data_IF_476114672384
#
_entry.id   IF_476114672384
#
_cell.length_a   1.000
_cell.length_b   1.000
_cell.length_c   1.000
_cell.angle_alpha   90.00
_cell.angle_beta   90.00
_cell.angle_gamma   90.00
#
_symmetry.space_group_name_H-M   'P 1'
#
loop_
_entity.id
_entity.type
_entity.pdbx_description
1 polymer ?
#
# COMPACT_ATOMS: atom_id res chain seq x y z
N UNK A 1 19.35 -2.74 15.84
CA UNK A 1 18.44 -2.10 14.72
C UNK A 1 18.81 -3.06 13.29
N UNK A 2 17.34 -3.18 13.22
CA UNK A 2 17.37 -3.95 11.89
C UNK A 2 16.24 -3.51 11.33
N UNK A 3 15.04 -3.20 9.98
CA UNK A 3 14.49 -3.06 9.26
C UNK A 3 13.71 -3.71 8.37
N UNK A 4 12.67 -4.26 8.71
CA UNK A 4 12.02 -5.09 7.44
C UNK A 4 11.18 -4.31 6.90
N UNK A 5 11.45 -4.23 5.48
CA UNK A 5 10.16 -3.56 4.91
C UNK A 5 9.39 -5.18 4.46
N UNK A 6 7.56 -4.62 5.09
CA UNK A 6 6.84 -5.59 4.38
C UNK A 6 6.09 -5.33 3.62
N UNK A 7 5.47 -5.79 2.01
CA UNK A 7 4.99 -5.18 1.19
C UNK A 7 3.44 -5.73 1.47
N UNK A 8 2.30 -4.85 2.14
CA UNK A 8 1.40 -4.63 2.81
C UNK A 8 0.32 -4.90 2.00
N UNK A 9 0.44 -4.41 -0.06
CA UNK A 9 -0.49 -4.07 -0.96
C UNK A 9 0.11 -3.19 -1.88
N UNK A 10 -0.14 -3.47 -3.15
CA UNK A 10 0.62 -2.93 -4.60
C UNK A 10 -0.99 -1.54 -5.09
N UNK A 11 -0.62 -0.57 -5.01
CA UNK A 11 -1.06 0.20 -5.89
C UNK A 11 -0.99 0.64 -7.51
N UNK A 12 -1.97 0.72 -7.98
CA UNK A 12 -1.91 0.96 -9.73
C UNK A 12 -2.17 2.45 -10.28
N UNK A 13 -2.05 3.78 -9.33
CA UNK A 13 -2.94 4.67 -9.42
C UNK A 13 -2.86 5.41 -11.09
N UNK A 14 -4.04 5.94 -11.20
CA UNK A 14 -4.31 6.34 -12.68
C UNK A 14 -3.53 8.07 -12.66
N UNK A 15 -2.38 8.11 -13.40
CA UNK A 15 -2.04 9.64 -13.31
C UNK A 15 -0.74 9.35 -13.22
N UNK A 16 0.44 8.10 -13.30
CA UNK A 16 1.51 7.79 -13.61
C UNK A 16 2.44 8.36 -13.15
N UNK A 17 2.97 9.45 -13.34
CA UNK A 17 4.24 10.45 -12.54
C UNK A 17 3.58 11.26 -11.23
N UNK A 18 2.09 11.60 -11.42
CA UNK A 18 1.73 12.18 -9.90
C UNK A 18 1.61 11.29 -9.10
N UNK A 19 2.01 9.91 -9.36
CA UNK A 19 1.77 9.23 -8.09
C UNK A 19 3.33 8.80 -7.49
N UNK A 20 4.17 8.16 -9.08
CA UNK A 20 5.14 7.21 -8.56
C UNK A 20 6.64 8.72 -9.27
N UNK A 21 6.46 9.06 -9.50
CA UNK A 21 7.40 10.17 -9.87
C UNK A 21 8.13 9.98 -10.81
N UNK A 22 8.55 8.47 -11.81
CA UNK A 22 8.70 7.99 -13.44
C UNK A 22 7.86 7.90 -13.92
N UNK A 23 6.97 7.05 -14.15
CA UNK A 23 5.72 6.82 -14.88
C UNK A 23 5.41 7.46 -15.89
N UNK A 24 5.64 7.66 -17.46
CA UNK A 24 5.42 9.04 -17.77
C UNK A 24 3.41 9.24 -18.12
N UNK A 25 2.89 8.09 -18.00
CA UNK A 25 1.58 8.24 -18.36
C UNK A 25 1.13 6.87 -17.54
N UNK A 26 -0.81 7.03 -17.53
CA UNK A 26 -1.21 5.96 -17.23
C UNK A 26 -1.26 5.31 -15.84
N UNK A 27 -0.95 4.13 -15.61
CA UNK A 27 -1.00 3.31 -14.45
C UNK A 27 0.40 3.75 -13.49
N UNK A 28 0.39 4.17 -12.47
CA UNK A 28 1.42 4.33 -11.77
C UNK A 28 1.83 2.85 -10.84
N UNK A 29 2.73 2.39 -10.60
CA UNK A 29 3.32 1.50 -9.62
C UNK A 29 3.57 1.79 -8.04
N UNK A 30 2.59 1.88 -7.05
CA UNK A 30 3.22 1.88 -5.73
C UNK A 30 2.58 1.05 -4.92
N UNK A 31 3.46 1.05 -3.37
CA UNK A 31 3.61 -0.19 -3.21
C UNK A 31 2.97 0.17 -1.03
N UNK A 32 2.14 -0.04 -0.77
CA UNK A 32 1.71 0.14 0.82
C UNK A 32 3.06 -0.15 1.79
N UNK A 33 3.73 -0.07 2.33
CA UNK A 33 5.20 -0.30 2.69
C UNK A 33 5.20 -0.45 4.41
N UNK A 34 5.06 -1.37 4.98
CA UNK A 34 4.82 -1.13 6.38
C UNK A 34 6.25 -1.49 6.79
N UNK A 35 6.94 -0.68 7.85
CA UNK A 35 8.27 -1.12 8.36
C UNK A 35 7.62 -1.96 9.88
N UNK A 36 8.77 -3.55 9.86
CA UNK A 36 8.86 -3.98 10.90
C UNK A 36 10.33 -3.71 11.63
N UNK A 37 10.20 -2.86 12.64
CA UNK A 37 11.77 -2.16 12.89
C UNK A 37 12.13 -3.76 14.06
N UNK A 38 13.44 -4.02 14.42
CA UNK A 38 13.59 -4.73 15.65
C UNK A 38 14.84 -3.71 16.18
N UNK A 39 14.65 -3.59 17.47
CA UNK A 39 14.77 -2.66 18.58
C UNK A 39 15.63 -3.81 19.49
N UNK A 40 16.40 -3.33 20.48
CA UNK A 40 16.73 -3.39 21.52
C UNK A 40 15.64 -4.31 22.52
N UNK A 41 14.76 -3.13 22.36
CA UNK A 41 13.85 -3.14 23.52
C UNK A 41 12.03 -3.61 22.99
N UNK A 42 12.47 -4.20 21.94
CA UNK A 42 12.17 -5.32 21.15
C UNK A 42 10.95 -4.82 19.50
N UNK A 43 10.08 -5.13 19.43
CA UNK A 43 9.92 -5.36 17.53
C UNK A 43 9.02 -3.81 18.13
N UNK A 44 9.06 -2.74 16.68
CA UNK A 44 8.28 -1.37 16.55
C UNK A 44 7.45 -2.06 15.17
N UNK A 45 6.34 -1.68 15.21
CA UNK A 45 5.30 -2.07 13.59
C UNK A 45 5.12 -0.59 13.31
N UNK A 46 5.83 0.14 12.28
CA UNK A 46 4.84 1.25 11.31
C UNK A 46 3.96 1.15 10.79
N UNK A 47 2.64 1.46 10.58
CA UNK A 47 1.92 1.20 9.71
C UNK A 47 1.36 -0.38 9.78
N UNK A 48 0.12 -0.75 9.07
CA UNK A 48 -0.58 -1.66 9.11
C UNK A 48 -0.80 -2.20 7.65
N UNK A 49 -1.38 -1.68 6.99
CA UNK A 49 -1.42 -1.65 5.56
C UNK A 49 -2.82 -2.04 5.85
N UNK A 50 -3.94 -2.63 4.74
CA UNK A 50 -5.04 -3.22 4.38
C UNK A 50 -5.35 -4.26 5.56
N UNK A 51 -6.85 -4.41 5.95
CA UNK A 51 -7.30 -5.48 6.83
C UNK A 51 -7.35 -6.36 5.93
N UNK A 52 -7.53 -8.01 6.28
CA UNK A 52 -7.91 -8.71 5.82
C UNK A 52 -9.68 -8.99 5.41
N UNK A 53 -10.29 -8.34 6.04
CA UNK A 53 -11.44 -8.22 5.47
C UNK A 53 -11.62 -7.27 4.35
N UNK A 54 -10.96 -6.09 4.44
CA UNK A 54 -10.55 -5.42 3.19
C UNK A 54 -10.37 -5.82 1.59
N UNK A 55 -9.24 -7.08 2.17
CA UNK A 55 -8.64 -8.16 0.85
C UNK A 55 -9.82 -8.64 0.57
N UNK A 56 -10.61 -9.28 1.76
CA UNK A 56 -11.66 -10.35 1.28
C UNK A 56 -12.57 -9.72 0.72
N UNK A 57 -13.21 -8.52 0.75
CA UNK A 57 -14.42 -7.58 0.82
C UNK A 57 -13.64 -6.11 0.24
N UNK A 58 -13.61 -5.96 -0.90
CA UNK A 58 -12.89 -4.78 -1.18
C UNK A 58 -14.12 -4.03 -1.25
N UNK A 59 -14.80 -4.14 -2.14
CA UNK A 59 -15.72 -3.31 -3.00
C UNK A 59 -17.07 -2.76 -1.43
N UNK A 60 -17.34 -3.34 -0.65
CA UNK A 60 -18.10 -3.20 0.40
C UNK A 60 -17.35 -2.55 1.51
N UNK A 61 -16.19 -2.38 1.58
CA UNK A 61 -15.27 -2.08 2.71
C UNK A 61 -14.59 -0.60 2.20
N UNK A 62 -13.98 -0.77 0.98
CA UNK A 62 -13.34 0.58 0.63
C UNK A 62 -14.04 1.13 -0.21
N UNK A 63 -13.76 2.76 -0.12
CA UNK A 63 -14.84 3.67 -0.70
C UNK A 63 -14.26 3.28 -2.63
N UNK A 64 -15.68 3.12 -3.44
CA UNK A 64 -15.39 2.83 -4.61
C UNK A 64 -14.67 4.16 -5.44
N UNK A 65 -14.45 5.02 -5.03
CA UNK A 65 -13.43 6.00 -5.62
C UNK A 65 -11.99 5.99 -5.60
N UNK A 66 -11.95 5.29 -4.02
CA UNK A 66 -10.46 4.90 -3.77
C UNK A 66 -9.86 3.37 -4.54
N UNK A 67 -11.16 2.81 -4.87
CA UNK A 67 -10.38 1.51 -5.40
C UNK A 67 -10.30 2.39 -6.89
N UNK A 68 -11.15 2.96 -7.51
CA UNK A 68 -11.45 3.54 -8.75
C UNK A 68 -10.04 4.23 -9.32
N UNK A 69 -9.58 5.20 -8.45
CA UNK A 69 -8.11 5.61 -8.32
C UNK A 69 -7.67 5.41 -8.28
N UNK A 70 -7.19 4.27 -7.19
CA UNK A 70 -6.00 3.72 -6.69
C UNK A 70 -5.46 2.50 -7.07
N UNK A 71 -6.54 1.60 -7.51
CA UNK A 71 -6.38 0.50 -8.32
C UNK A 71 -5.45 -0.69 -7.38
N UNK A 72 -6.16 -0.89 -6.09
CA UNK A 72 -5.27 -1.77 -5.23
C UNK A 72 -5.53 -3.11 -5.88
N UNK A 73 -4.52 -3.85 -6.09
CA UNK A 73 -4.01 -5.17 -5.74
C UNK A 73 -3.93 -6.32 -4.44
N UNK A 74 -4.84 -6.13 -4.40
CA UNK A 74 -5.59 -6.97 -3.11
C UNK A 74 -5.57 -8.53 -3.50
#
# INVERSE_FOLDING_TARGET
MRIHHLNCGTCCPAGGRLFDGYTPHGAAHLVCHCLLIETDAGLVLVDTGYGTRDVDHPHDRLADFFIALNRPRL
#
